data_IF_186242602644
#
_entry.id   IF_186242602644
#
_cell.length_a   1.000
_cell.length_b   1.000
_cell.length_c   1.000
_cell.angle_alpha   90.00
_cell.angle_beta   90.00
_cell.angle_gamma   90.00
#
_symmetry.space_group_name_H-M   'P 1'
#
loop_
_entity.id
_entity.type
_entity.pdbx_description
1 polymer ?
#
# COMPACT_ATOMS: atom_id res chain seq x y z
N UNK A 1 5.95 2.77 -1.41
CA UNK A 1 5.63 1.87 -2.69
C UNK A 1 4.93 0.94 -2.41
N UNK A 2 5.00 -0.27 -3.35
CA UNK A 2 4.26 -1.71 -3.22
C UNK A 2 4.75 -2.70 -3.32
N UNK A 3 4.68 -4.02 -2.55
CA UNK A 3 5.48 -4.73 -2.79
C UNK A 3 4.39 -5.90 -3.03
N UNK A 4 4.65 -6.78 -3.75
CA UNK A 4 3.76 -8.10 -4.13
C UNK A 4 4.29 -9.08 -3.07
N UNK A 5 3.12 -9.37 -2.19
CA UNK A 5 3.48 -10.75 -1.22
C UNK A 5 2.65 -11.90 -1.14
N UNK A 6 3.25 -12.96 -1.83
CA UNK A 6 2.96 -14.56 -1.50
C UNK A 6 3.18 -14.60 -0.71
N UNK A 7 2.17 -15.02 0.66
CA UNK A 7 1.73 -15.42 2.13
C UNK A 7 0.76 -16.21 1.71
N UNK A 8 0.12 -16.82 2.70
CA UNK A 8 -0.55 -17.20 2.69
C UNK A 8 -1.81 -17.98 1.67
N UNK A 9 -2.14 -16.34 1.39
CA UNK A 9 -2.89 -15.84 0.12
C UNK A 9 -2.20 -14.68 -1.06
N UNK A 10 -1.94 -14.62 -1.96
CA UNK A 10 -1.13 -13.81 -3.06
C UNK A 10 -2.00 -12.23 -2.44
N UNK A 11 -1.35 -11.23 -2.10
CA UNK A 11 -1.85 -9.66 -2.06
C UNK A 11 -0.53 -8.98 -2.20
N UNK A 12 -1.06 -7.36 -2.01
CA UNK A 12 -0.09 -6.54 -2.37
C UNK A 12 0.03 -5.78 -1.29
N UNK A 13 1.16 -5.20 -0.50
CA UNK A 13 1.04 -3.92 0.61
C UNK A 13 1.76 -3.10 -0.09
N UNK A 14 0.62 -2.45 -0.06
CA UNK A 14 1.05 -0.41 -0.42
C UNK A 14 1.22 0.14 1.20
N UNK A 15 1.96 0.81 0.80
CA UNK A 15 2.78 1.78 1.92
C UNK A 15 3.64 2.94 1.60
N UNK A 16 2.95 3.98 2.50
CA UNK A 16 3.15 5.35 2.02
C UNK A 16 4.48 5.94 3.45
N UNK A 17 5.79 6.58 3.06
CA UNK A 17 6.48 6.79 4.51
C UNK A 17 5.98 8.31 4.64
N UNK A 18 5.25 8.16 5.99
CA UNK A 18 4.31 9.21 6.43
C UNK A 18 4.96 9.00 8.40
N UNK A 19 5.44 10.21 9.11
CA UNK A 19 5.92 10.61 10.66
C UNK A 19 6.99 9.16 10.39
N UNK A 20 7.77 9.41 9.93
CA UNK A 20 9.08 8.52 9.81
C UNK A 20 8.75 7.05 10.17
N UNK A 21 7.69 6.69 9.67
CA UNK A 21 6.90 4.95 9.65
C UNK A 21 6.43 5.09 7.91
N UNK A 22 6.82 3.95 7.59
CA UNK A 22 5.46 3.18 6.79
C UNK A 22 4.23 2.80 7.04
N UNK A 23 3.37 3.96 6.80
CA UNK A 23 2.10 3.95 7.12
C UNK A 23 1.53 2.39 5.94
N UNK A 24 0.87 1.68 6.47
CA UNK A 24 1.32 0.27 5.20
C UNK A 24 -0.72 -0.35 4.99
N UNK A 25 -0.66 -0.84 4.24
CA UNK A 25 -1.85 -1.41 3.85
C UNK A 25 -1.83 -2.59 3.24
N UNK A 26 -2.46 -3.97 3.28
CA UNK A 26 -2.56 -4.95 2.46
C UNK A 26 -3.73 -4.96 1.39
N UNK A 27 -3.63 -5.19 0.20
CA UNK A 27 -4.44 -4.68 -0.90
C UNK A 27 -4.46 -6.12 -1.95
N UNK A 28 -6.22 -6.84 -1.39
CA UNK A 28 -5.81 -8.13 -1.63
C UNK A 28 -5.96 -8.27 -3.38
N UNK A 29 -6.39 -7.72 -3.69
CA UNK A 29 -6.94 -7.49 -5.21
C UNK A 29 -5.50 -6.81 -6.42
N UNK A 30 -4.53 -6.03 -5.58
CA UNK A 30 -3.59 -5.31 -5.58
C UNK A 30 -4.02 -3.46 -5.82
N UNK A 31 -3.24 -2.98 -5.86
CA UNK A 31 -3.75 -1.36 -6.00
C UNK A 31 -4.14 -0.78 -7.74
N UNK A 32 -5.76 -0.01 -7.96
CA UNK A 32 -6.08 0.49 -9.14
C UNK A 32 -5.18 0.87 -9.67
N UNK A 33 -5.04 0.32 -11.12
CA UNK A 33 -3.98 1.15 -12.04
C UNK A 33 -4.35 2.13 -12.87
N UNK A 34 -5.78 1.89 -12.95
CA UNK A 34 -6.74 2.56 -14.33
C UNK A 34 -8.06 2.98 -13.23
N UNK A 35 -8.49 4.08 -13.69
CA UNK A 35 -9.79 4.56 -12.75
C UNK A 35 -11.09 3.79 -12.87
N UNK A 36 -12.21 4.40 -11.82
CA UNK A 36 -13.26 3.68 -12.08
C UNK A 36 -13.10 2.54 -11.49
N UNK A 37 -12.25 1.80 -10.86
CA UNK A 37 -11.92 0.56 -10.12
C UNK A 37 -11.81 1.11 -8.78
N UNK A 38 -12.46 0.34 -7.53
CA UNK A 38 -12.35 0.50 -6.46
C UNK A 38 -11.66 -0.91 -5.67
N UNK A 39 -11.01 -0.79 -5.25
CA UNK A 39 -9.89 -1.53 -3.85
C UNK A 39 -10.26 -1.40 -2.89
N UNK A 40 -10.59 -2.49 -2.36
CA UNK A 40 -10.53 -2.29 -0.82
C UNK A 40 -8.66 -2.67 0.12
N UNK A 41 -8.61 -1.82 0.44
CA UNK A 41 -7.36 -1.56 1.53
C UNK A 41 -7.53 -2.09 2.62
N UNK A 42 -6.30 -2.71 3.74
CA UNK A 42 -7.06 -3.45 4.88
C UNK A 42 -5.46 -2.63 5.27
N UNK A 43 -5.20 -1.62 6.44
CA UNK A 43 -4.73 -1.32 7.45
C UNK A 43 -3.51 -2.16 8.23
N UNK A 44 -3.17 -2.48 8.19
CA UNK A 44 -1.65 -3.19 8.85
C UNK A 44 -1.04 -2.61 9.93
N UNK A 45 -0.25 -3.21 10.77
CA UNK A 45 1.26 -2.17 11.56
C UNK A 45 1.98 -1.37 10.75
N UNK A 46 2.14 -0.41 11.13
CA UNK A 46 3.67 0.62 10.68
C UNK A 46 4.89 -0.52 10.19
N UNK A 47 5.46 0.04 9.73
CA UNK A 47 6.55 -0.92 9.19
C UNK A 47 7.82 0.32 9.48
N UNK A 48 9.16 -0.40 9.92
CA UNK A 48 10.05 0.50 9.64
C UNK A 48 10.50 1.13 8.52
N UNK A 49 11.29 2.10 8.26
CA UNK A 49 11.59 2.64 6.77
C UNK A 49 12.49 1.74 6.35
N UNK A 50 13.75 1.16 7.04
CA UNK A 50 14.42 0.05 6.70
C UNK A 50 13.86 -1.23 5.91
N UNK A 51 12.43 -1.39 6.04
CA UNK A 51 11.49 -2.21 5.15
C UNK A 51 11.01 -1.63 3.54
N UNK A 52 11.00 -0.34 3.39
CA UNK A 52 11.07 0.24 2.12
C UNK A 52 11.49 -0.25 0.65
N UNK A 53 12.48 -1.19 1.21
CA UNK A 53 13.38 -1.87 -0.10
C UNK A 53 13.92 -3.33 -0.21
N UNK A 54 12.93 -3.97 1.31
CA UNK A 54 12.77 -5.15 1.78
C UNK A 54 12.39 -6.00 0.14
N UNK A 55 13.25 -6.82 -0.07
CA UNK A 55 12.56 -8.01 -1.07
C UNK A 55 13.34 -9.42 -0.76
N UNK A 56 12.37 -10.70 -0.75
CA UNK A 56 13.40 -11.65 -0.26
C UNK A 56 12.09 -12.65 0.49
N UNK A 57 12.38 -13.80 1.51
CA UNK A 57 11.47 -14.40 1.91
C UNK A 57 11.53 -14.53 3.78
N UNK A 58 10.62 -14.24 3.96
CA UNK A 58 10.25 -14.44 5.13
C UNK A 58 9.98 -15.65 5.63
N UNK A 59 10.55 -16.08 6.50
CA UNK A 59 10.40 -17.42 6.78
C UNK A 59 9.06 -17.35 7.20
N UNK A 60 9.00 -19.08 7.39
CA UNK A 60 8.10 -19.78 7.98
C UNK A 60 7.83 -19.41 8.97
N UNK A 61 6.13 -19.41 9.34
CA UNK A 61 6.34 -19.32 11.28
C UNK A 61 6.02 -17.68 11.91
N UNK A 62 6.97 -16.77 11.15
CA UNK A 62 7.07 -15.40 11.33
C UNK A 62 5.60 -14.64 10.51
N UNK A 63 5.77 -13.45 11.21
CA UNK A 63 4.68 -12.59 10.63
C UNK A 63 4.87 -12.12 9.48
N UNK A 64 4.02 -12.67 8.70
CA UNK A 64 4.15 -12.10 7.11
C UNK A 64 5.14 -13.19 6.36
N UNK A 65 5.16 -14.27 6.88
CA UNK A 65 5.73 -15.55 6.07
C UNK A 65 5.21 -15.38 4.78
N UNK A 66 5.70 -15.64 4.20
CA UNK A 66 5.60 -15.74 2.41
C UNK A 66 7.00 -14.78 1.35
N UNK A 67 6.79 -14.90 0.19
CA UNK A 67 8.07 -13.79 -0.58
C UNK A 67 7.24 -12.58 -1.12
N UNK A 68 8.15 -11.66 -0.98
CA UNK A 68 7.84 -10.54 -1.16
C UNK A 68 8.92 -9.94 -1.97
N UNK A 69 8.33 -9.54 -3.33
CA UNK A 69 8.89 -8.82 -3.74
C UNK A 69 8.50 -7.10 -4.54
N UNK A 70 9.19 -6.25 -5.11
CA UNK A 70 8.72 -5.05 -4.76
C UNK A 70 7.83 -5.03 -6.26
N UNK A 71 6.83 -4.51 -6.35
CA UNK A 71 5.98 -4.26 -7.44
C UNK A 71 5.55 -3.04 -7.97
N UNK A 72 5.66 -2.32 -7.36
CA UNK A 72 6.16 -0.48 -7.58
C UNK A 72 7.37 0.21 -6.51
N UNK A 73 7.74 1.18 -7.22
CA UNK A 73 8.55 2.23 -6.37
C UNK A 73 8.35 3.82 -7.09
N UNK A 74 8.55 4.62 -6.09
CA UNK A 74 8.37 6.05 -6.48
C UNK A 74 8.25 6.47 -5.39
N UNK A 75 7.90 8.16 -5.61
CA UNK A 75 7.27 8.95 -4.47
C UNK A 75 6.13 9.39 -4.43
N UNK A 76 5.35 10.46 -3.79
CA UNK A 76 4.02 10.69 -4.28
C UNK A 76 4.27 12.30 -3.03
N UNK A 77 3.18 13.05 -3.28
CA UNK A 77 2.68 14.27 -2.95
C UNK A 77 1.55 14.07 -2.01
N UNK A 78 1.45 14.52 -1.05
CA UNK A 78 0.29 14.54 0.31
C UNK A 78 -0.40 15.68 0.38
N UNK A 79 -1.36 15.56 -0.44
CA UNK A 79 -2.13 16.77 -0.83
C UNK A 79 -3.22 16.90 0.62
N UNK A 80 -4.04 15.75 0.75
CA UNK A 80 -4.63 15.95 2.21
C UNK A 80 -4.53 14.71 3.02
N UNK A 81 -4.43 15.14 4.05
CA UNK A 81 -4.32 14.19 5.61
C UNK A 81 -5.68 13.87 6.55
N UNK A 82 -6.47 13.70 6.66
CA UNK A 82 -6.95 13.72 7.70
C UNK A 82 -7.45 12.03 8.49
N UNK A 83 -7.73 11.81 9.68
CA UNK A 83 -7.56 10.56 10.03
C UNK A 83 -8.42 9.23 9.29
N UNK A 84 -9.25 9.61 8.93
CA UNK A 84 -9.61 8.78 7.34
C UNK A 84 -9.82 9.11 5.97
N UNK A 85 -9.17 10.05 5.63
CA UNK A 85 -9.12 10.63 4.03
C UNK A 85 -7.32 10.85 3.64
N UNK A 86 -7.07 10.14 3.14
CA UNK A 86 -5.66 10.70 2.22
C UNK A 86 -5.99 10.66 0.86
N UNK A 87 -5.17 11.71 0.43
CA UNK A 87 -5.13 11.88 -0.68
C UNK A 87 -3.86 12.04 -1.32
N UNK A 88 -3.17 11.27 -2.45
CA UNK A 88 -1.58 11.73 -2.91
C UNK A 88 -1.72 11.47 -4.16
N UNK A 89 -0.73 12.24 -4.57
CA UNK A 89 -0.27 12.52 -5.94
C UNK A 89 0.51 11.27 -5.53
N UNK A 90 0.65 9.86 -6.66
CA UNK A 90 1.75 9.05 -6.93
C UNK A 90 2.45 9.11 -7.87
N UNK A 91 3.83 9.13 -7.57
CA UNK A 91 4.68 9.19 -9.01
C UNK A 91 5.72 7.87 -8.87
N UNK A 92 5.40 7.02 -9.26
CA UNK A 92 5.53 5.54 -9.42
C UNK A 92 5.76 4.92 -10.91
N UNK A 93 6.30 4.18 -11.45
CA UNK A 93 6.38 3.27 -12.73
C UNK A 93 5.29 3.15 -12.81
N UNK A 94 4.40 2.05 -12.24
CA UNK A 94 2.84 1.53 -12.75
C UNK A 94 1.50 2.52 -11.64
N UNK A 95 2.10 2.96 -10.67
CA UNK A 95 0.83 3.38 -10.15
C UNK A 95 1.21 5.46 -10.63
N UNK A 96 0.46 6.09 -10.97
CA UNK A 96 0.72 7.35 -11.59
C UNK A 96 -0.62 8.11 -11.43
N UNK A 97 -0.30 9.35 -10.47
CA UNK A 97 -1.77 10.24 -11.11
C UNK A 97 -2.24 11.03 -9.23
N UNK A 98 -3.56 10.34 -9.28
CA UNK A 98 -4.54 11.39 -7.63
C UNK A 98 -4.84 9.85 -7.63
N UNK A 99 -4.65 9.57 -6.20
CA UNK A 99 -5.02 8.46 -5.84
C UNK A 99 -6.24 9.35 -3.80
N UNK A 100 -6.85 8.08 -4.18
CA UNK A 100 -7.85 8.48 -2.66
C UNK A 100 -7.68 7.67 -1.77
N UNK A 101 -7.61 7.58 -0.45
CA UNK A 101 -7.76 6.32 0.30
C UNK A 101 -9.31 6.95 1.46
N UNK A 102 -9.92 6.12 1.30
CA UNK A 102 -11.03 6.84 2.47
C UNK A 102 -11.49 5.90 4.38
N UNK A 103 -11.40 5.78 4.72
CA UNK A 103 -11.47 5.19 5.95
C UNK A 103 -13.30 4.72 6.26
N UNK A 104 -13.54 3.41 5.88
CA UNK A 104 -14.86 3.93 5.74
C UNK A 104 -15.16 2.79 7.38
N UNK A 105 -14.85 1.26 7.69
CA UNK A 105 -14.87 0.94 9.26
C UNK A 105 -13.95 0.05 9.35
N UNK A 106 -13.41 0.68 10.76
CA UNK A 106 -12.04 0.06 11.61
C UNK A 106 -10.85 -0.05 10.24
N UNK A 107 -9.88 -1.40 9.89
CA UNK A 107 -8.99 -1.06 9.76
C UNK A 107 -9.49 -1.03 8.15
N UNK A 108 -10.41 -0.93 7.62
CA UNK A 108 -10.84 -1.13 5.92
C UNK A 108 -11.10 -0.07 5.62
N UNK A 109 -10.36 0.34 4.56
CA UNK A 109 -9.85 1.68 3.56
C UNK A 109 -10.46 1.12 2.16
N UNK A 110 -11.08 2.20 1.30
CA UNK A 110 -11.71 1.90 -0.03
C UNK A 110 -10.16 2.64 -0.90
N UNK A 111 -9.33 2.11 -1.35
CA UNK A 111 -8.37 3.27 -2.86
C UNK A 111 -8.90 2.82 -4.12
N UNK A 112 -8.73 4.03 -4.24
CA UNK A 112 -8.88 4.42 -5.86
C UNK A 112 -8.44 5.65 -6.72
N UNK A 113 -7.71 5.53 -7.78
CA UNK A 113 -7.51 6.41 -8.81
C UNK A 113 -8.67 7.09 -9.51
N UNK A 114 -8.31 8.28 -8.83
CA UNK A 114 -9.08 9.51 -9.67
C UNK A 114 -9.65 9.66 -11.01
N UNK A 115 -8.44 9.78 -11.87
CA UNK A 115 -8.57 9.85 -13.29
C UNK A 115 -6.99 9.67 -13.44
#
# INVERSE_FOLDING_TARGET
>A
MVQEHHATRLHWDFRLELDDVLKSWAVPKGPPTEPGVKRLAVQVPDHPLSYFDFEGMIPEGEYGAGTVKVWDKGTYVLELREPRKYHVLLKGRKLKGDYRLINFKDRNWLMYKVA
#
